data_IF_502577736750
#
_entry.id   IF_502577736750
#
_cell.length_a   1.000
_cell.length_b   1.000
_cell.length_c   1.000
_cell.angle_alpha   90.00
_cell.angle_beta   90.00
_cell.angle_gamma   90.00
#
_symmetry.space_group_name_H-M   'P 1'
#
loop_
_entity.id
_entity.type
_entity.pdbx_description
1 polymer ?
#
# COMPACT_ATOMS: atom_id res chain seq x y z
N UNK A 1 -11.26 -0.39 7.14
CA UNK A 1 -10.24 -1.50 6.64
C UNK A 1 -9.34 -1.40 7.54
N UNK A 2 -8.85 -0.76 8.55
CA UNK A 2 -7.50 -1.42 9.30
C UNK A 2 -8.17 -1.98 10.59
N UNK A 3 -9.18 -1.09 11.30
CA UNK A 3 -9.71 -2.04 12.04
C UNK A 3 -10.71 -3.17 11.83
N UNK A 4 -11.39 -3.35 10.66
CA UNK A 4 -12.09 -4.62 10.23
C UNK A 4 -11.13 -5.83 9.77
N UNK A 5 -9.66 -5.45 9.45
CA UNK A 5 -8.78 -6.35 9.45
C UNK A 5 -8.50 -7.12 10.71
N UNK A 6 -8.55 -5.94 11.98
CA UNK A 6 -7.72 -6.55 13.10
C UNK A 6 -9.19 -7.19 13.97
N UNK A 7 -10.06 -6.66 13.57
CA UNK A 7 -11.92 -7.65 14.22
C UNK A 7 -11.63 -8.87 13.65
N UNK A 8 -11.45 -8.92 12.60
CA UNK A 8 -11.95 -9.94 11.78
C UNK A 8 -10.67 -11.33 12.31
N UNK A 9 -9.62 -10.87 12.60
CA UNK A 9 -8.46 -12.00 12.74
C UNK A 9 -7.90 -11.97 14.14
N UNK A 10 -8.58 -11.28 14.92
CA UNK A 10 -8.45 -10.95 16.10
C UNK A 10 -6.99 -10.14 16.31
N UNK A 11 -6.26 -9.29 15.44
CA UNK A 11 -5.45 -8.48 15.87
C UNK A 11 -5.43 -7.60 17.09
N UNK A 12 -4.60 -7.38 18.34
CA UNK A 12 -4.46 -6.72 19.28
C UNK A 12 -4.74 -5.24 18.95
N UNK A 13 -5.98 -4.86 19.34
CA UNK A 13 -5.66 -3.10 18.59
C UNK A 13 -6.85 -2.57 19.39
N UNK A 14 -7.09 -1.02 19.90
CA UNK A 14 -7.45 -0.49 20.86
C UNK A 14 -8.40 1.24 20.72
N UNK A 15 -9.60 1.24 20.22
CA UNK A 15 -10.52 2.09 20.32
C UNK A 15 -10.30 3.35 21.48
N UNK A 16 -8.55 4.11 21.68
CA UNK A 16 -8.29 4.55 22.81
C UNK A 16 -8.92 6.01 22.85
N UNK A 17 -9.53 6.28 21.86
CA UNK A 17 -10.14 7.60 21.38
C UNK A 17 -8.75 8.44 21.22
N UNK A 18 -8.50 9.74 21.10
CA UNK A 18 -7.88 11.00 21.10
C UNK A 18 -8.46 12.37 21.47
N UNK A 19 -7.63 12.68 22.24
CA UNK A 19 -8.23 14.52 22.92
C UNK A 19 -6.96 15.15 22.41
N UNK A 20 -7.50 16.10 22.13
CA UNK A 20 -6.68 17.74 21.35
C UNK A 20 -6.41 18.30 22.25
N UNK A 21 -5.85 18.56 23.16
CA UNK A 21 -6.19 19.53 24.22
C UNK A 21 -4.99 21.02 24.19
N UNK A 22 -6.12 21.74 24.21
CA UNK A 22 -5.57 22.91 24.16
C UNK A 22 -6.01 24.03 25.67
N UNK A 23 -4.29 24.94 26.11
CA UNK A 23 -3.89 25.68 27.03
C UNK A 23 -4.17 26.99 27.10
N UNK A 24 -3.90 27.36 26.08
CA UNK A 24 -3.81 28.98 25.40
C UNK A 24 -5.21 29.25 24.48
N UNK A 25 -5.97 30.15 24.62
CA UNK A 25 -6.41 30.86 23.80
C UNK A 25 -6.61 30.48 21.76
N UNK A 26 -5.00 30.36 22.14
CA UNK A 26 -4.14 30.57 20.37
C UNK A 26 -4.35 29.07 19.77
N UNK A 27 -3.96 28.21 20.83
CA UNK A 27 -4.15 26.48 20.52
C UNK A 27 -5.49 26.50 20.17
N UNK A 28 -6.08 27.09 21.19
CA UNK A 28 -7.62 26.36 21.02
C UNK A 28 -8.21 27.03 19.62
N UNK A 29 -8.42 28.06 19.25
CA UNK A 29 -8.24 28.73 17.84
C UNK A 29 -7.77 27.04 16.97
N UNK A 30 -6.52 26.80 17.11
CA UNK A 30 -5.87 26.36 16.24
C UNK A 30 -6.25 24.25 16.36
N UNK A 31 -6.86 24.26 17.03
CA UNK A 31 -7.53 22.95 17.32
C UNK A 31 -9.23 22.88 16.67
N UNK A 32 -10.14 23.88 17.11
CA UNK A 32 -11.12 24.10 16.62
C UNK A 32 -10.89 24.61 14.98
N UNK A 33 -10.11 25.18 14.62
CA UNK A 33 -9.53 25.05 12.74
C UNK A 33 -9.69 23.29 12.18
N UNK A 34 -8.50 22.52 13.00
CA UNK A 34 -8.27 21.17 13.29
C UNK A 34 -9.96 20.29 13.18
N UNK A 35 -10.38 21.05 13.89
CA UNK A 35 -12.23 19.90 14.12
C UNK A 35 -12.82 20.29 12.84
N UNK A 36 -13.14 21.74 12.22
CA UNK A 36 -13.40 22.16 11.19
C UNK A 36 -13.30 21.48 10.24
N UNK A 37 -11.49 21.22 9.96
CA UNK A 37 -11.16 20.19 8.80
C UNK A 37 -11.15 19.02 8.83
N UNK A 38 -11.46 18.32 10.00
CA UNK A 38 -12.04 16.95 9.94
C UNK A 38 -13.50 16.91 9.94
N UNK A 39 -14.13 17.99 10.18
CA UNK A 39 -15.81 17.60 9.91
C UNK A 39 -15.98 17.91 7.99
N UNK A 40 -14.87 18.68 7.35
CA UNK A 40 -15.33 18.77 5.76
C UNK A 40 -15.04 17.64 5.16
N UNK A 41 -13.88 16.80 5.95
CA UNK A 41 -13.18 15.84 5.30
C UNK A 41 -14.03 14.14 6.13
N UNK A 42 -15.43 14.18 6.69
CA UNK A 42 -15.93 13.18 7.15
C UNK A 42 -15.51 12.84 8.13
N UNK A 43 -14.48 12.74 8.73
CA UNK A 43 -13.71 12.66 9.75
C UNK A 43 -14.75 12.97 11.12
N UNK A 44 -15.19 11.99 11.75
CA UNK A 44 -16.08 12.25 12.99
C UNK A 44 -14.75 13.08 14.41
N UNK A 45 -15.08 13.67 14.81
CA UNK A 45 -15.04 14.10 16.05
C UNK A 45 -15.85 15.49 16.45
N UNK A 46 -15.72 15.44 17.99
CA UNK A 46 -16.48 16.16 18.53
C UNK A 46 -15.79 17.71 19.67
N UNK A 47 -16.50 18.47 19.94
CA UNK A 47 -16.12 19.25 21.32
C UNK A 47 -16.13 18.54 22.93
N UNK A 48 -15.54 18.38 23.41
CA UNK A 48 -15.52 18.03 25.09
C UNK A 48 -15.77 19.28 26.14
N UNK A 49 -16.68 19.29 26.57
CA UNK A 49 -16.90 20.15 28.22
C UNK A 49 -16.19 20.21 29.37
N UNK A 50 -15.98 21.10 30.03
CA UNK A 50 -14.96 21.08 31.02
C UNK A 50 -15.14 19.98 32.20
N UNK A 51 -16.66 20.11 32.37
CA UNK A 51 -17.37 19.20 33.50
C UNK A 51 -17.04 17.60 33.02
N UNK A 52 -17.27 17.10 31.51
CA UNK A 52 -17.43 15.95 31.16
C UNK A 52 -15.75 15.39 30.97
N UNK A 53 -14.42 16.45 30.49
CA UNK A 53 -13.51 16.18 30.60
C UNK A 53 -13.02 15.90 31.77
N UNK A 54 -13.50 16.63 33.04
CA UNK A 54 -12.97 15.99 34.31
C UNK A 54 -13.34 14.87 34.63
N UNK A 55 -14.76 14.30 34.35
CA UNK A 55 -15.71 13.57 34.94
C UNK A 55 -14.56 11.79 34.17
N UNK A 56 -14.30 12.02 32.84
CA UNK A 56 -13.76 11.12 32.02
C UNK A 56 -12.10 10.73 32.64
N UNK A 57 -11.30 11.77 32.37
CA UNK A 57 -10.05 11.90 32.61
C UNK A 57 -9.50 13.23 33.56
N UNK A 58 -9.73 12.69 34.83
CA UNK A 58 -8.97 13.78 35.90
C UNK A 58 -8.01 14.54 36.01
N UNK A 59 -6.73 13.34 35.46
CA UNK A 59 -5.58 14.17 35.08
C UNK A 59 -5.01 14.89 33.89
N UNK A 60 -5.89 14.84 33.06
CA UNK A 60 -5.63 15.16 31.32
C UNK A 60 -6.12 16.95 31.69
N UNK A 61 -5.06 17.86 31.82
CA UNK A 61 -5.41 19.22 31.83
C UNK A 61 -5.54 19.59 30.23
N UNK A 62 -6.63 20.50 30.07
CA UNK A 62 -6.67 21.21 29.19
C UNK A 62 -7.23 22.60 29.51
N UNK A 63 -7.17 23.63 29.64
CA UNK A 63 -7.49 25.34 30.15
C UNK A 63 -8.55 25.69 29.42
N UNK A 64 -8.32 25.87 27.91
CA UNK A 64 -8.69 26.44 27.08
C UNK A 64 -9.98 25.44 26.15
N UNK A 65 -9.95 23.95 25.75
CA UNK A 65 -10.89 23.20 25.63
C UNK A 65 -9.93 22.21 24.76
N UNK A 66 -10.81 21.35 24.47
CA UNK A 66 -10.70 19.85 23.78
C UNK A 66 -11.30 19.08 22.62
N UNK A 67 -10.85 18.97 21.67
CA UNK A 67 -11.19 18.24 20.61
C UNK A 67 -10.93 16.70 21.03
N UNK A 68 -12.46 16.04 21.13
CA UNK A 68 -12.33 14.59 20.65
C UNK A 68 -12.24 13.76 19.48
N UNK A 69 -11.12 13.06 19.08
CA UNK A 69 -11.57 12.14 17.51
C UNK A 69 -11.52 10.84 18.42
N UNK A 70 -12.97 10.02 18.36
CA UNK A 70 -13.87 9.17 18.95
C UNK A 70 -13.19 7.67 18.25
N UNK A 71 -12.87 8.11 17.07
CA UNK A 71 -12.64 6.87 15.74
C UNK A 71 -10.26 6.55 15.72
N UNK A 72 -9.81 7.35 16.93
CA UNK A 72 -8.57 7.01 17.11
C UNK A 72 -8.46 5.82 17.46
N UNK A 73 -7.24 4.89 17.12
CA UNK A 73 -7.00 3.87 18.58
C UNK A 73 -5.13 3.43 18.37
N UNK A 74 -5.31 2.55 18.73
CA UNK A 74 -3.60 2.01 18.52
C UNK A 74 -3.92 0.64 18.22
N UNK A 75 -2.67 -0.58 17.58
CA UNK A 75 -2.52 -1.65 16.98
C UNK A 75 -1.36 -1.87 17.06
N UNK A 76 -1.20 -3.13 17.62
CA UNK A 76 -0.06 -4.27 18.09
C UNK A 76 0.68 -4.12 16.41
N UNK A 77 1.53 -3.17 15.99
CA UNK A 77 1.89 -2.93 14.37
C UNK A 77 2.76 -4.93 14.22
N UNK A 78 3.41 -5.49 15.56
CA UNK A 78 4.33 -6.62 14.68
C UNK A 78 3.16 -7.43 14.93
N UNK A 79 2.37 -7.94 15.18
CA UNK A 79 0.97 -8.76 14.91
C UNK A 79 0.31 -8.90 13.89
N UNK A 80 -0.02 -7.37 13.62
CA UNK A 80 -0.40 -7.05 12.19
C UNK A 80 0.58 -7.26 11.18
N UNK A 81 2.00 -7.17 11.06
CA UNK A 81 2.87 -6.94 10.30
C UNK A 81 2.89 -8.86 10.31
N UNK A 82 3.62 -9.66 11.59
CA UNK A 82 3.01 -11.11 10.90
C UNK A 82 2.20 -11.27 10.23
N UNK A 83 0.67 -11.40 10.64
CA UNK A 83 -0.27 -11.56 10.33
C UNK A 83 -0.02 -11.37 8.59
N UNK A 84 0.10 -10.08 8.05
CA UNK A 84 0.79 -9.97 6.79
C UNK A 84 1.40 -11.06 5.75
N UNK A 85 2.35 -11.25 6.62
CA UNK A 85 3.51 -11.73 6.16
C UNK A 85 2.84 -13.45 5.96
N UNK A 86 2.61 -13.79 6.66
CA UNK A 86 1.65 -14.94 6.54
C UNK A 86 0.30 -15.08 5.65
N UNK A 87 -0.12 -14.51 5.76
CA UNK A 87 -1.19 -14.25 3.88
C UNK A 87 -0.44 -14.27 3.08
N UNK A 88 0.90 -13.46 3.02
CA UNK A 88 1.51 -13.40 1.84
C UNK A 88 1.53 -14.58 1.15
N UNK A 89 2.69 -15.24 1.93
CA UNK A 89 3.24 -16.57 1.99
C UNK A 89 1.85 -17.85 1.76
N UNK A 90 1.03 -17.53 2.65
CA UNK A 90 -0.13 -18.36 2.22
C UNK A 90 -0.77 -18.69 0.95
N UNK A 91 -0.59 -17.50 -0.27
CA UNK A 91 -0.73 -16.98 -1.33
C UNK A 91 0.03 -17.13 -2.11
N UNK A 92 0.85 -18.18 -1.68
CA UNK A 92 2.43 -18.22 -2.45
C UNK A 92 3.06 -17.34 -2.76
N UNK A 93 3.33 -16.03 -1.99
CA UNK A 93 4.56 -15.02 -2.20
C UNK A 93 5.84 -15.68 -1.19
N UNK A 94 6.67 -15.41 -1.70
CA UNK A 94 7.95 -15.72 -1.14
C UNK A 94 8.59 -14.58 -0.21
N UNK A 95 9.45 -14.61 0.80
CA UNK A 95 9.73 -13.75 1.72
C UNK A 95 11.23 -13.95 1.64
N UNK A 96 12.21 -13.55 1.48
CA UNK A 96 13.79 -13.69 1.26
C UNK A 96 14.23 -12.44 2.51
N UNK A 97 14.63 -13.35 3.33
CA UNK A 97 15.28 -12.32 5.17
C UNK A 97 16.28 -11.88 4.95
N UNK A 98 17.01 -11.20 5.02
CA UNK A 98 18.86 -11.23 5.56
C UNK A 98 19.48 -10.80 4.21
N UNK A 99 18.61 -10.59 3.13
CA UNK A 99 18.73 -10.47 1.80
C UNK A 99 19.01 -8.95 1.18
N UNK A 100 20.42 -8.30 1.22
CA UNK A 100 20.11 -6.89 1.15
C UNK A 100 20.08 -6.33 -0.40
N UNK A 101 19.70 -5.82 -1.07
CA UNK A 101 19.39 -5.31 -2.49
C UNK A 101 20.60 -4.54 -2.50
N UNK A 102 21.73 -4.59 -3.29
CA UNK A 102 23.06 -3.85 -3.62
C UNK A 102 22.94 -3.48 -5.12
N UNK A 103 22.14 -3.49 -6.08
CA UNK A 103 21.93 -3.34 -7.41
C UNK A 103 21.19 -3.66 -7.99
N UNK A 104 20.48 -2.89 -9.08
CA UNK A 104 19.20 -2.85 -9.82
C UNK A 104 19.18 -2.40 -10.94
N UNK A 105 19.46 -3.39 -12.17
CA UNK A 105 19.58 -2.83 -13.90
C UNK A 105 18.38 -3.17 -14.48
N UNK A 106 17.45 -1.59 -14.79
CA UNK A 106 16.21 -1.70 -15.64
C UNK A 106 16.48 -2.74 -17.59
N UNK A 107 16.57 -3.49 -17.23
CA UNK A 107 16.61 -4.07 -18.62
C UNK A 107 15.61 -3.52 -19.45
N UNK A 108 16.24 -3.07 -20.98
CA UNK A 108 15.81 -2.31 -21.94
C UNK A 108 15.23 -1.51 -21.92
N UNK A 109 15.17 -0.30 -20.14
CA UNK A 109 14.79 0.85 -20.13
C UNK A 109 13.36 -0.13 -19.46
N UNK A 110 13.34 -0.82 -18.38
CA UNK A 110 12.38 -1.47 -17.55
C UNK A 110 11.06 -2.52 -18.42
N UNK A 111 11.30 -2.71 -19.92
CA UNK A 111 10.22 -3.33 -20.80
C UNK A 111 10.77 -4.60 -20.79
N UNK A 112 11.82 -5.56 -20.56
CA UNK A 112 11.88 -6.39 -20.40
C UNK A 112 12.22 -7.10 -18.50
N UNK A 113 11.50 -5.97 -17.69
CA UNK A 113 12.13 -5.83 -16.28
C UNK A 113 12.90 -5.67 -15.78
N UNK A 114 13.23 -5.94 -14.54
CA UNK A 114 14.48 -5.79 -13.49
C UNK A 114 15.26 -6.66 -13.46
N UNK A 115 16.60 -6.64 -13.50
CA UNK A 115 17.58 -7.23 -12.92
C UNK A 115 17.85 -6.57 -11.30
N UNK A 116 17.72 -7.57 -10.22
CA UNK A 116 18.16 -7.28 -9.13
C UNK A 116 19.20 -7.91 -8.20
N UNK A 117 20.11 -7.59 -8.42
CA UNK A 117 21.24 -8.15 -7.33
C UNK A 117 21.16 -7.99 -5.87
N UNK A 118 21.08 -8.96 -5.11
CA UNK A 118 20.95 -8.61 -3.58
C UNK A 118 22.55 -9.55 -2.82
N UNK A 119 23.25 -9.56 -1.48
CA UNK A 119 23.73 -10.05 -0.88
C UNK A 119 23.20 -10.41 -0.12
N UNK A 120 23.51 -12.04 0.63
CA UNK A 120 22.38 -11.98 2.04
C UNK A 120 23.81 -11.94 3.09
N UNK A 121 23.64 -12.58 4.57
CA UNK A 121 24.44 -12.38 5.36
C UNK A 121 25.22 -12.85 5.52
N UNK A 122 25.79 -13.97 4.83
CA UNK A 122 26.90 -14.44 4.52
C UNK A 122 27.96 -14.52 3.59
N UNK A 123 27.54 -12.58 3.09
CA UNK A 123 28.31 -12.48 2.03
C UNK A 123 27.68 -13.08 -0.05
N UNK A 124 27.34 -14.22 0.48
CA UNK A 124 26.76 -14.58 -0.90
C UNK A 124 26.32 -13.60 -2.13
N UNK A 125 26.64 -13.49 -3.30
CA UNK A 125 25.86 -12.53 -3.73
C UNK A 125 24.84 -13.54 -4.74
N UNK A 126 23.73 -12.86 -5.10
CA UNK A 126 22.38 -13.94 -6.22
C UNK A 126 22.29 -11.99 -6.56
N UNK A 127 21.44 -13.10 -7.61
CA UNK A 127 20.39 -12.28 -8.67
C UNK A 127 19.52 -12.40 -9.22
N UNK A 128 18.35 -12.12 -8.94
CA UNK A 128 16.68 -12.34 -9.72
C UNK A 128 16.44 -11.22 -10.89
N UNK A 129 15.57 -11.94 -11.64
CA UNK A 129 14.78 -11.22 -12.56
C UNK A 129 13.29 -10.93 -12.09
N UNK A 130 12.30 -9.45 -12.04
CA UNK A 130 10.71 -9.76 -12.02
C UNK A 130 10.72 -8.90 -12.97
N UNK A 131 9.44 -8.55 -13.35
CA UNK A 131 9.46 -7.63 -14.15
C UNK A 131 8.11 -6.82 -13.44
N UNK A 132 7.66 -6.55 -11.91
CA UNK A 132 7.43 -5.05 -11.57
C UNK A 132 8.47 -5.63 -10.41
N UNK A 133 8.97 -3.97 -10.02
CA UNK A 133 9.30 -3.88 -8.71
C UNK A 133 8.69 -2.93 -7.96
N UNK A 134 8.56 -3.09 -6.81
CA UNK A 134 7.83 -1.94 -5.88
C UNK A 134 9.08 -1.95 -4.64
N UNK A 135 9.17 -0.44 -4.75
CA UNK A 135 10.27 -0.15 -3.98
C UNK A 135 9.38 0.36 -2.55
N UNK A 136 9.52 -0.73 -1.80
CA UNK A 136 8.83 -0.25 -0.46
C UNK A 136 9.91 -0.04 0.82
N UNK A 137 11.68 0.46 0.39
CA UNK A 137 12.50 0.32 1.19
C UNK A 137 12.68 1.80 2.60
N UNK A 138 11.80 2.39 2.96
CA UNK A 138 11.66 3.33 4.11
C UNK A 138 12.65 4.51 4.31
N UNK A 139 13.48 4.35 4.92
CA UNK A 139 14.33 5.25 4.93
C UNK A 139 15.54 5.16 3.63
N UNK A 140 15.47 3.89 3.15
CA UNK A 140 16.48 3.86 1.78
C UNK A 140 15.56 3.43 0.96
N UNK A 141 14.78 4.37 0.96
CA UNK A 141 13.57 4.16 -0.38
C UNK A 141 14.21 5.41 -1.84
N UNK A 142 15.14 6.39 -1.68
CA UNK A 142 15.68 6.80 -2.19
C UNK A 142 16.40 6.49 -2.59
N UNK A 143 17.52 5.78 -2.07
CA UNK A 143 18.37 5.01 -3.04
C UNK A 143 18.58 3.87 -4.12
N UNK A 144 17.52 3.19 -3.60
CA UNK A 144 16.70 1.93 -4.41
C UNK A 144 16.20 3.13 -5.35
N UNK A 145 15.62 4.23 -5.47
CA UNK A 145 15.22 5.13 -6.57
C UNK A 145 15.84 5.32 -7.80
N UNK A 146 17.43 5.89 -6.74
CA UNK A 146 18.49 6.23 -7.63
C UNK A 146 19.39 5.56 -8.29
N UNK A 147 19.21 3.96 -8.05
CA UNK A 147 19.68 2.85 -8.49
C UNK A 147 19.31 2.78 -9.95
N UNK A 148 17.92 2.86 -10.07
CA UNK A 148 17.07 2.25 -11.16
C UNK A 148 17.31 3.77 -12.03
N UNK A 149 16.50 5.24 -11.46
CA UNK A 149 16.18 6.48 -12.36
C UNK A 149 17.50 6.94 -12.87
N UNK A 150 17.40 7.96 -13.72
CA UNK A 150 18.71 8.59 -14.33
C UNK A 150 19.00 10.36 -13.52
N UNK A 151 20.30 10.60 -13.21
CA UNK A 151 20.57 11.30 -12.27
C UNK A 151 19.54 12.75 -12.44
N UNK A 152 19.35 13.14 -12.93
CA UNK A 152 17.98 14.05 -12.93
C UNK A 152 17.08 14.05 -12.23
N UNK A 153 16.61 12.51 -11.73
CA UNK A 153 15.42 12.04 -11.01
C UNK A 153 16.15 11.87 -10.10
N UNK A 154 16.95 11.77 -9.39
CA UNK A 154 17.59 10.87 -8.23
C UNK A 154 17.13 12.08 -7.18
N UNK A 155 16.61 11.35 -5.62
CA UNK A 155 16.84 11.97 -4.52
C UNK A 155 17.39 11.92 -3.34
N UNK A 156 17.54 12.77 -2.81
CA UNK A 156 18.04 12.56 -1.35
C UNK A 156 16.72 12.43 -0.31
N UNK A 157 17.27 11.56 0.52
CA UNK A 157 16.42 11.28 1.71
C UNK A 157 16.98 11.74 2.99
N UNK A 158 16.11 12.30 3.91
CA UNK A 158 16.41 12.78 4.91
C UNK A 158 15.47 12.44 6.30
N UNK A 159 16.39 12.19 7.62
CA UNK A 159 15.94 11.04 8.65
C UNK A 159 15.45 12.84 9.67
N UNK A 160 14.52 11.97 10.04
CA UNK A 160 13.92 12.86 11.08
C UNK A 160 13.61 11.59 12.58
N UNK A 161 14.53 11.67 13.34
CA UNK A 161 14.55 11.39 14.68
C UNK A 161 13.44 11.19 15.55
N UNK A 162 12.58 10.24 15.86
CA UNK A 162 11.79 10.59 17.14
C UNK A 162 12.34 9.93 18.35
N UNK A 163 12.87 10.80 19.41
CA UNK A 163 12.86 9.75 21.37
C UNK A 163 11.40 9.58 21.64
N UNK A 164 11.39 8.33 22.27
CA UNK A 164 9.97 7.88 23.31
C UNK A 164 10.74 7.47 24.55
N UNK A 165 9.45 7.84 25.13
CA UNK A 165 9.46 7.96 26.49
C UNK A 165 8.48 6.88 27.32
N UNK A 166 9.34 6.41 28.59
CA UNK A 166 8.47 4.85 28.97
C UNK A 166 7.52 5.60 30.26
N UNK A 167 6.53 5.40 30.81
CA UNK A 167 6.25 5.71 32.15
C UNK A 167 5.56 4.57 33.23
N UNK A 168 6.85 4.80 34.27
CA UNK A 168 6.56 3.06 34.94
C UNK A 168 5.61 3.37 35.85
N UNK A 169 5.48 4.48 36.60
CA UNK A 169 4.45 4.57 37.12
C UNK A 169 2.68 4.10 37.04
N UNK A 170 2.22 3.77 37.72
CA UNK A 170 0.79 3.49 38.00
C UNK A 170 -0.51 4.49 37.76
N UNK A 171 -0.04 5.42 37.99
CA UNK A 171 -0.76 7.11 38.39
C UNK A 171 0.08 8.38 38.18
N UNK A 172 0.00 9.19 37.07
CA UNK A 172 -1.86 9.61 36.67
C UNK A 172 -1.72 8.29 35.68
N UNK A 173 -2.84 8.25 35.16
CA UNK A 173 -3.70 7.08 34.67
C UNK A 173 -4.08 7.98 33.31
N UNK A 174 -4.61 7.49 32.13
CA UNK A 174 -5.46 7.90 31.12
C UNK A 174 -5.91 6.89 30.26
N UNK A 175 -7.43 6.69 29.45
CA UNK A 175 -8.05 6.00 28.41
C UNK A 175 -7.59 6.44 27.43
N UNK A 176 -7.16 7.69 27.09
CA UNK A 176 -7.49 8.41 25.50
C UNK A 176 -6.10 8.66 25.70
N UNK A 177 -5.91 8.64 24.45
CA UNK A 177 -4.19 9.63 23.89
C UNK A 177 -4.42 10.65 23.96
N UNK A 178 -3.54 11.82 23.85
CA UNK A 178 -3.37 12.85 24.38
C UNK A 178 -2.17 14.03 23.90
N UNK A 179 -2.96 14.60 22.88
CA UNK A 179 -2.30 15.55 21.92
C UNK A 179 -1.99 16.44 22.31
N UNK A 180 -1.56 17.61 22.59
CA UNK A 180 -1.41 19.37 22.82
C UNK A 180 -1.62 19.75 21.42
N UNK A 181 -2.47 20.40 21.25
CA UNK A 181 -2.95 21.05 19.92
C UNK A 181 -1.13 22.10 19.64
N UNK A 182 -0.62 21.99 18.15
CA UNK A 182 0.19 22.42 18.13
C UNK A 182 0.20 23.86 17.43
N UNK A 183 0.77 24.81 17.63
CA UNK A 183 0.94 26.17 16.62
C UNK A 183 1.30 26.29 15.22
N UNK A 184 1.11 27.00 14.45
CA UNK A 184 1.20 27.19 13.20
C UNK A 184 2.82 27.84 13.27
N UNK A 185 3.99 26.79 12.68
CA UNK A 185 5.48 26.95 12.99
C UNK A 185 5.70 26.40 13.34
N UNK A 186 6.11 25.79 15.26
CA UNK A 186 6.62 25.02 15.33
C UNK A 186 6.34 23.48 14.88
N UNK A 187 7.59 23.77 14.78
CA UNK A 187 7.99 22.35 13.91
C UNK A 187 8.29 20.59 14.12
N UNK A 188 7.44 20.60 15.66
CA UNK A 188 7.19 19.26 15.89
C UNK A 188 6.00 19.09 16.47
N UNK A 189 5.04 17.87 16.48
CA UNK A 189 3.93 17.79 17.15
C UNK A 189 3.59 17.86 17.91
N UNK A 190 4.53 18.34 18.70
CA UNK A 190 4.78 18.19 20.78
C UNK A 190 5.00 16.97 21.35
N UNK A 191 5.02 16.64 22.32
CA UNK A 191 5.15 15.53 22.92
C UNK A 191 4.19 14.71 23.25
N UNK A 192 3.50 13.95 22.25
CA UNK A 192 1.99 12.87 22.88
C UNK A 192 2.31 12.51 23.85
N UNK A 193 0.91 11.89 24.48
CA UNK A 193 0.99 11.01 25.04
C UNK A 193 0.13 9.79 24.48
N UNK A 194 0.34 8.56 23.98
CA UNK A 194 -0.29 7.19 23.96
C UNK A 194 -0.13 6.31 24.75
N UNK A 195 -0.85 5.29 24.52
CA UNK A 195 -0.89 4.07 25.28
C UNK A 195 -0.44 2.88 24.17
N UNK A 196 0.13 1.55 25.76
CA UNK A 196 0.23 0.12 25.01
C UNK A 196 -1.04 -0.25 24.85
N UNK A 197 -0.73 -1.52 24.44
CA UNK A 197 -2.27 -2.25 24.50
C UNK A 197 -2.41 -2.62 25.97
N UNK A 198 -1.34 -2.40 26.99
CA UNK A 198 -1.24 -2.77 28.45
C UNK A 198 -2.04 -1.62 28.84
N UNK A 199 -2.35 -0.58 28.36
CA UNK A 199 -2.89 0.63 29.13
C UNK A 199 -1.83 1.69 29.67
N UNK A 200 -0.41 1.17 29.45
CA UNK A 200 0.31 1.56 29.92
C UNK A 200 0.90 2.91 29.36
N UNK A 201 1.07 3.99 30.05
CA UNK A 201 1.59 5.72 29.45
C UNK A 201 3.11 5.50 28.77
N UNK A 202 3.20 5.99 27.36
CA UNK A 202 4.24 6.18 26.93
C UNK A 202 3.86 8.06 26.40
N UNK A 203 5.42 8.15 26.19
CA UNK A 203 5.41 9.90 25.65
C UNK A 203 6.61 9.62 24.51
N UNK A 204 6.14 11.39 23.25
CA UNK A 204 6.73 11.40 22.39
C UNK A 204 5.86 11.34 21.02
N UNK A 205 6.58 11.19 19.56
CA UNK A 205 7.76 11.43 19.76
C UNK A 205 7.73 12.86 19.60
N UNK A 206 9.47 13.03 20.05
CA UNK A 206 9.97 14.75 19.66
C UNK A 206 10.84 14.91 17.99
N UNK A 207 10.87 15.50 17.61
CA UNK A 207 11.74 15.74 16.22
C UNK A 207 13.61 15.87 16.45
N UNK A 208 14.36 15.17 15.80
CA UNK A 208 15.62 15.26 15.96
C UNK A 208 16.24 15.23 14.22
N UNK A 209 17.00 16.29 14.23
CA UNK A 209 17.37 15.64 12.38
C UNK A 209 18.54 15.28 13.06
N UNK A 210 19.08 13.96 12.12
CA UNK A 210 20.15 13.14 12.18
C UNK A 210 20.33 13.02 10.42
N UNK A 211 21.63 12.62 10.35
CA UNK A 211 22.55 12.10 8.95
C UNK A 211 22.25 10.79 8.29
N UNK A 212 22.18 9.65 9.79
CA UNK A 212 22.23 8.50 9.67
C UNK A 212 20.69 7.72 9.92
N UNK A 213 20.04 6.74 8.75
CA UNK A 213 18.90 6.37 9.30
C UNK A 213 19.04 4.96 10.24
N UNK A 214 20.22 4.49 10.93
CA UNK A 214 20.43 3.76 11.98
C UNK A 214 20.65 4.39 13.09
N UNK A 215 20.64 6.01 13.25
CA UNK A 215 21.37 6.50 14.64
C UNK A 215 20.03 6.35 15.70
N UNK A 216 19.61 5.12 16.20
CA UNK A 216 18.78 4.59 17.04
C UNK A 216 18.97 4.56 18.03
N UNK A 217 20.11 5.39 18.71
CA UNK A 217 20.19 6.05 20.30
C UNK A 217 18.90 7.42 20.91
N UNK A 218 18.53 6.95 21.36
CA UNK A 218 17.64 7.98 21.95
C UNK A 218 18.60 8.96 23.18
N UNK A 219 18.06 10.04 22.75
CA UNK A 219 18.67 11.38 23.40
C UNK A 219 18.37 11.62 24.63
N UNK A 220 19.06 11.40 25.29
CA UNK A 220 18.84 12.22 26.70
C UNK A 220 18.63 13.68 27.22
N UNK A 221 19.19 14.46 26.33
CA UNK A 221 18.84 16.19 26.30
C UNK A 221 17.38 16.01 25.99
N UNK A 222 17.22 15.61 25.07
CA UNK A 222 15.46 15.53 25.20
C UNK A 222 14.28 15.76 26.00
N UNK A 223 14.94 14.79 26.97
CA UNK A 223 13.79 14.49 28.39
C UNK A 223 13.87 15.62 28.66
N UNK A 224 14.55 16.73 29.17
CA UNK A 224 14.51 17.76 30.19
C UNK A 224 13.52 19.00 29.15
N UNK A 225 13.38 18.65 27.55
CA UNK A 225 12.37 19.55 27.37
C UNK A 225 10.71 18.76 27.09
N UNK A 226 10.63 17.20 26.80
CA UNK A 226 9.65 16.67 26.97
C UNK A 226 9.00 16.93 28.14
N UNK A 227 9.56 16.59 29.57
CA UNK A 227 9.21 16.89 30.55
C UNK A 227 8.23 18.19 31.01
N UNK A 228 8.78 19.55 30.45
CA UNK A 228 7.91 20.29 30.42
C UNK A 228 6.82 20.96 29.44
N UNK A 229 7.16 20.13 28.44
CA UNK A 229 5.38 20.05 27.88
C UNK A 229 4.44 18.69 28.01
N UNK A 230 5.18 17.67 28.52
CA UNK A 230 3.83 16.65 29.37
C UNK A 230 3.55 17.32 30.81
N UNK A 231 4.33 17.97 31.63
CA UNK A 231 3.30 18.49 32.94
C UNK A 231 2.71 19.71 32.31
N UNK A 232 2.25 20.24 31.01
CA UNK A 232 1.19 21.36 30.58
C UNK A 232 0.07 20.40 30.74
N UNK A 233 -0.36 19.12 30.04
CA UNK A 233 -1.55 18.57 29.82
C UNK A 233 -1.34 17.75 30.78
N UNK A 234 -0.46 17.00 31.88
CA UNK A 234 -0.38 16.17 32.57
C UNK A 234 0.37 16.19 34.12
N UNK A 235 -0.06 17.49 34.74
CA UNK A 235 0.68 17.73 35.77
C UNK A 235 1.09 17.13 36.63
N UNK A 236 -0.12 15.89 37.57
CA UNK A 236 0.68 15.57 38.27
C UNK A 236 1.22 13.83 37.77
N UNK A 237 2.32 14.06 36.84
CA UNK A 237 2.87 13.14 36.44
C UNK A 237 4.16 13.29 37.65
N UNK A 238 4.66 11.90 37.81
CA UNK A 238 5.99 11.58 37.97
C UNK A 238 7.10 11.43 37.10
N UNK A 239 8.28 12.99 37.49
CA UNK A 239 9.48 13.04 36.42
C UNK A 239 9.96 11.40 36.71
N UNK A 240 10.37 11.18 37.55
CA UNK A 240 11.23 10.40 38.27
C UNK A 240 10.79 8.94 37.71
N UNK A 241 9.26 8.96 37.36
CA UNK A 241 8.96 7.61 36.65
C UNK A 241 9.20 7.56 35.19
N UNK A 242 9.47 8.84 34.69
CA UNK A 242 10.10 8.84 33.09
C UNK A 242 11.49 8.80 32.47
N UNK A 243 11.64 7.46 32.09
CA UNK A 243 12.94 7.23 31.64
C UNK A 243 13.05 6.90 29.99
N UNK A 244 14.16 7.02 29.09
CA UNK A 244 14.17 6.90 27.74
C UNK A 244 13.73 5.90 27.43
N UNK A 245 13.15 5.35 26.55
CA UNK A 245 12.64 3.94 25.76
C UNK A 245 13.03 3.83 24.42
N UNK A 246 12.53 3.87 23.51
CA UNK A 246 13.14 3.75 21.92
C UNK A 246 13.43 5.26 21.18
N UNK A 247 14.03 4.96 20.02
CA UNK A 247 13.67 5.63 18.65
C UNK A 247 13.26 5.25 17.26
N UNK A 248 12.49 6.02 16.84
CA UNK A 248 12.41 5.69 15.24
C UNK A 248 12.71 6.61 14.40
N UNK A 249 13.01 6.55 13.04
CA UNK A 249 13.56 7.58 11.99
C UNK A 249 12.07 7.74 10.77
N UNK A 250 11.94 8.89 11.34
CA UNK A 250 10.90 9.08 9.61
C UNK A 250 11.67 9.16 8.34
N UNK A 251 10.86 8.76 7.17
CA UNK A 251 11.76 8.70 5.89
C UNK A 251 11.19 10.43 5.12
N UNK A 252 12.03 11.21 5.58
CA UNK A 252 12.02 12.33 4.73
C UNK A 252 11.79 13.16 3.65
N UNK A 253 11.80 13.48 2.38
CA UNK A 253 12.35 14.40 0.69
C UNK A 253 12.76 15.38 1.15
N UNK A 254 12.23 16.01 2.13
CA UNK A 254 12.73 17.56 2.20
C UNK A 254 13.60 17.32 3.73
N UNK A 255 14.33 18.47 4.04
CA UNK A 255 15.12 18.82 5.36
C UNK A 255 14.51 19.64 5.82
N UNK A 256 14.04 20.01 7.07
CA UNK A 256 12.79 20.54 8.05
C UNK A 256 11.52 20.61 7.70
N UNK A 257 11.21 19.76 6.38
CA UNK A 257 10.25 19.59 6.25
C UNK A 257 9.00 19.53 7.32
N UNK A 258 7.70 19.74 7.28
CA UNK A 258 6.73 20.24 8.28
C UNK A 258 5.89 18.54 8.12
N UNK A 259 5.50 18.26 9.40
CA UNK A 259 4.95 16.69 9.50
C UNK A 259 3.32 16.39 8.95
N UNK A 260 2.74 17.94 8.93
CA UNK A 260 1.16 17.71 8.73
C UNK A 260 0.96 18.99 7.65
N UNK A 261 1.29 19.79 8.14
CA UNK A 261 0.67 21.08 6.92
C UNK A 261 1.60 22.50 7.17
N UNK A 262 1.90 23.02 5.99
CA UNK A 262 2.52 24.27 6.40
C UNK A 262 4.13 24.33 5.34
N UNK A 263 4.62 25.73 5.46
CA UNK A 263 5.93 25.76 4.14
C UNK A 263 6.68 24.27 4.25
N UNK A 264 7.12 23.49 3.03
CA UNK A 264 7.71 22.48 3.45
C UNK A 264 7.40 21.32 3.77
N UNK A 265 5.75 21.06 3.79
CA UNK A 265 5.02 19.75 3.74
C UNK A 265 5.38 19.12 2.19
N UNK A 266 5.74 17.42 2.51
CA UNK A 266 5.94 16.82 1.03
C UNK A 266 4.69 15.86 1.32
N UNK A 267 3.82 15.26 0.66
CA UNK A 267 2.95 14.39 0.95
C UNK A 267 3.64 12.65 0.64
N UNK A 268 3.12 11.91 0.80
CA UNK A 268 3.99 10.41 -0.11
C UNK A 268 4.16 10.48 -1.24
N UNK A 269 5.07 9.89 -2.29
CA UNK A 269 5.30 9.82 -3.38
C UNK A 269 4.26 7.89 -3.56
N UNK A 270 3.94 7.85 -3.89
CA UNK A 270 3.36 6.37 -4.82
C UNK A 270 2.82 6.26 -6.25
N UNK A 271 3.72 6.02 -7.10
CA UNK A 271 3.42 5.73 -8.52
C UNK A 271 4.43 5.17 -9.48
N UNK A 272 3.68 5.12 -10.46
CA UNK A 272 4.82 3.94 -11.39
C UNK A 272 5.91 5.31 -12.01
N UNK A 273 6.66 5.11 -12.30
CA UNK A 273 7.72 5.82 -12.45
C UNK A 273 8.02 5.91 -14.18
N UNK A 274 7.44 7.26 -14.45
CA UNK A 274 7.50 7.26 -15.99
C UNK A 274 8.87 6.86 -16.90
N UNK A 275 8.53 5.78 -18.00
CA UNK A 275 9.48 5.51 -18.73
C UNK A 275 9.90 4.34 -18.35
N UNK A 276 9.84 3.71 -17.07
CA UNK A 276 10.35 2.51 -16.03
C UNK A 276 9.04 1.51 -15.96
N UNK A 277 8.33 1.29 -16.88
CA UNK A 277 7.28 -0.06 -16.62
C UNK A 277 7.59 -0.74 -15.53
N UNK A 278 6.72 -1.00 -14.67
CA UNK A 278 6.66 -2.35 -13.58
C UNK A 278 7.45 -1.27 -12.59
N UNK A 279 8.37 -0.02 -12.86
CA UNK A 279 8.90 0.17 -11.09
C UNK A 279 7.98 1.27 -10.87
N UNK A 280 7.41 0.48 -9.10
CA UNK A 280 6.82 1.40 -8.34
C UNK A 280 7.70 1.91 -7.17
N UNK A 281 7.31 3.15 -7.31
CA UNK A 281 8.21 4.03 -5.89
C UNK A 281 7.28 3.95 -5.41
N UNK A 282 7.48 3.92 -3.44
CA UNK A 282 6.92 4.60 -2.42
C UNK A 282 7.78 5.11 -1.90
N UNK A 283 7.73 6.64 -1.21
CA UNK A 283 8.89 7.42 -1.05
C UNK A 283 8.40 8.47 -0.03
N UNK A 284 9.02 8.58 1.15
CA UNK A 284 8.34 9.73 2.12
C UNK A 284 7.42 8.92 2.95
N UNK A 285 7.28 7.55 3.10
CA UNK A 285 6.08 6.53 4.07
C UNK A 285 6.56 7.10 5.89
N UNK A 286 6.07 8.39 5.52
CA UNK A 286 5.97 8.48 7.67
C UNK A 286 4.57 8.63 7.51
N UNK A 287 4.22 9.14 9.08
CA UNK A 287 3.28 8.94 9.27
C UNK A 287 2.51 9.41 8.56
N UNK A 288 0.86 9.45 8.47
CA UNK A 288 0.48 7.58 8.90
C UNK A 288 0.25 6.77 8.43
N UNK A 289 1.23 6.41 7.90
CA UNK A 289 1.90 5.14 6.83
C UNK A 289 1.59 3.79 7.22
N UNK A 290 1.36 3.67 8.74
CA UNK A 290 0.79 2.17 9.46
C UNK A 290 -0.61 2.20 9.22
N UNK A 291 -1.63 3.22 9.24
CA UNK A 291 -2.79 3.58 9.60
C UNK A 291 -3.00 3.28 8.21
N UNK A 292 -2.31 3.64 6.97
CA UNK A 292 -2.92 3.95 5.50
C UNK A 292 -2.08 2.98 4.82
N UNK A 293 -1.29 1.62 5.28
CA UNK A 293 -0.60 0.72 4.62
C UNK A 293 -1.59 -0.40 3.36
N UNK A 294 -2.49 -0.97 4.21
CA UNK A 294 -3.91 -1.49 3.38
C UNK A 294 -4.09 -0.65 2.27
N UNK A 295 -4.53 0.44 2.61
CA UNK A 295 -5.14 1.29 1.39
C UNK A 295 -3.86 1.77 0.23
N UNK A 296 -3.05 1.94 1.01
CA UNK A 296 -1.32 1.86 -0.08
C UNK A 296 -1.55 1.03 -0.81
N UNK A 297 -1.43 -0.30 -0.32
CA UNK A 297 -1.52 -1.59 -1.09
C UNK A 297 -2.61 -1.90 -1.82
N UNK A 298 -3.88 -1.16 -1.66
CA UNK A 298 -4.78 -1.15 -3.16
C UNK A 298 -4.23 -0.10 -3.88
N UNK A 299 -3.74 1.16 -3.46
CA UNK A 299 -3.44 2.01 -4.34
C UNK A 299 -2.00 1.77 -5.55
N UNK A 300 -1.15 0.52 -4.88
CA UNK A 300 -0.33 0.21 -5.29
C UNK A 300 -0.71 -0.85 -6.49
N UNK A 301 -1.64 -1.62 -6.20
CA UNK A 301 -2.13 -2.22 -7.16
C UNK A 301 -3.13 -1.98 -8.03
N UNK A 302 -3.56 -1.38 -8.04
CA UNK A 302 -4.31 0.32 -9.10
C UNK A 302 -3.86 0.31 -10.00
N UNK A 303 -1.87 0.24 -9.30
CA UNK A 303 -1.36 0.91 -10.63
C UNK A 303 -1.04 -0.51 -11.79
N UNK A 304 -1.18 -1.55 -11.20
CA UNK A 304 -1.29 -2.50 -11.98
C UNK A 304 -1.86 -2.55 -13.01
N UNK A 305 -1.80 -3.11 -14.24
CA UNK A 305 -3.04 -3.29 -15.21
C UNK A 305 -4.06 -4.98 -15.21
N UNK A 306 -5.79 -3.49 -15.10
CA UNK A 306 -6.25 -4.62 -14.97
C UNK A 306 -7.61 -4.75 -16.35
N UNK A 307 -7.09 -4.22 -17.27
CA UNK A 307 -8.03 -3.99 -18.08
C UNK A 307 -7.65 -5.51 -19.24
N UNK A 308 -8.97 -5.78 -19.46
CA UNK A 308 -9.60 -7.28 -20.41
C UNK A 308 -9.76 -7.19 -21.43
N UNK A 309 -9.18 -7.17 -21.95
CA UNK A 309 -9.73 -6.37 -24.24
C UNK A 309 -10.16 -8.41 -24.31
N UNK A 310 -11.16 -8.14 -24.81
CA UNK A 310 -12.13 -9.16 -25.62
C UNK A 310 -11.39 -9.10 -26.91
N UNK A 311 -10.19 -10.42 -27.12
CA UNK A 311 -9.78 -10.10 -28.28
C UNK A 311 -10.30 -11.31 -29.35
N UNK A 312 -9.19 -11.34 -30.91
CA UNK A 312 -9.75 -12.54 -31.96
C UNK A 312 -8.64 -13.78 -31.61
N UNK A 313 -7.68 -13.36 -30.82
CA UNK A 313 -6.78 -14.50 -31.13
C UNK A 313 -6.89 -15.80 -30.20
N UNK A 314 -6.38 -16.48 -30.49
CA UNK A 314 -6.49 -18.22 -30.00
C UNK A 314 -5.90 -18.55 -28.64
N UNK A 315 -5.15 -17.53 -27.72
CA UNK A 315 -4.27 -17.27 -27.01
C UNK A 315 -5.39 -16.13 -26.03
N UNK A 316 -5.25 -16.89 -24.41
CA UNK A 316 -5.59 -15.70 -23.36
C UNK A 316 -4.04 -15.19 -23.12
N UNK A 317 -4.03 -14.03 -22.47
CA UNK A 317 -2.73 -13.23 -22.47
C UNK A 317 -2.59 -12.71 -21.19
N UNK A 318 -2.13 -12.50 -19.87
CA UNK A 318 -1.89 -11.10 -19.16
C UNK A 318 -0.65 -10.90 -18.44
N UNK A 319 -0.90 -9.21 -18.76
CA UNK A 319 0.43 -8.57 -18.79
C UNK A 319 1.08 -8.67 -17.27
N UNK A 320 0.42 -8.47 -16.16
CA UNK A 320 1.43 -9.09 -14.59
C UNK A 320 1.30 -10.02 -14.25
N UNK A 321 2.33 -10.86 -13.68
CA UNK A 321 2.35 -11.81 -13.12
C UNK A 321 1.34 -12.16 -12.06
N UNK A 322 1.36 -10.84 -11.14
CA UNK A 322 0.28 -10.84 -9.82
C UNK A 322 -1.22 -11.04 -9.89
N UNK A 323 -1.66 -11.33 -11.72
CA UNK A 323 -2.90 -11.88 -11.60
C UNK A 323 -2.92 -13.35 -11.88
N UNK A 324 -2.25 -14.30 -12.26
CA UNK A 324 -2.20 -15.50 -12.31
C UNK A 324 -2.37 -16.33 -10.68
N UNK A 325 -3.21 -17.12 -10.80
CA UNK A 325 -3.65 -17.61 -9.92
C UNK A 325 -2.91 -19.16 -9.60
N UNK A 326 -2.65 -19.92 -10.88
CA UNK A 326 -1.43 -20.85 -11.30
C UNK A 326 -0.60 -20.72 -11.85
N UNK A 327 1.04 -20.74 -11.81
CA UNK A 327 1.62 -20.72 -12.94
C UNK A 327 2.89 -21.33 -12.85
N UNK A 328 3.15 -21.93 -14.06
CA UNK A 328 4.59 -22.38 -14.76
C UNK A 328 5.58 -21.41 -15.67
N UNK A 329 6.42 -21.02 -14.93
CA UNK A 329 7.66 -20.45 -15.90
C UNK A 329 8.38 -20.97 -17.17
N UNK A 330 7.37 -20.57 -18.47
CA UNK A 330 7.90 -21.39 -19.38
C UNK A 330 8.17 -20.23 -20.32
N UNK A 331 9.71 -19.79 -20.81
CA UNK A 331 10.29 -18.42 -21.35
C UNK A 331 10.02 -18.96 -22.95
N UNK A 332 9.49 -18.26 -23.81
CA UNK A 332 9.55 -18.30 -25.25
C UNK A 332 9.20 -17.49 -26.07
N UNK A 333 8.54 -17.75 -27.27
CA UNK A 333 7.84 -16.65 -27.88
C UNK A 333 6.73 -16.99 -28.50
N UNK A 334 5.58 -16.87 -28.56
CA UNK A 334 4.28 -17.20 -29.49
C UNK A 334 3.96 -15.96 -29.63
N UNK A 335 3.37 -16.03 -30.94
CA UNK A 335 2.68 -14.82 -32.20
C UNK A 335 4.04 -14.12 -32.35
N UNK A 336 5.34 -13.92 -32.72
CA UNK A 336 6.24 -12.96 -32.58
C UNK A 336 6.31 -12.16 -31.37
N UNK A 337 5.51 -12.52 -30.03
CA UNK A 337 5.86 -11.87 -28.46
C UNK A 337 6.38 -12.88 -27.31
N UNK A 338 7.23 -11.97 -26.65
CA UNK A 338 7.61 -12.25 -25.54
C UNK A 338 6.71 -13.07 -24.43
N UNK A 339 6.63 -14.83 -24.27
CA UNK A 339 5.83 -14.78 -23.28
C UNK A 339 6.79 -15.42 -21.88
N UNK A 340 6.48 -15.60 -21.30
CA UNK A 340 7.28 -15.87 -19.76
C UNK A 340 7.06 -17.07 -19.06
N UNK A 341 5.76 -17.74 -18.77
CA UNK A 341 4.73 -18.53 -18.38
C UNK A 341 3.70 -18.81 -19.21
N UNK A 342 2.98 -19.98 -18.16
CA UNK A 342 1.55 -19.56 -19.04
C UNK A 342 1.15 -20.40 -16.90
N UNK A 343 -0.17 -20.27 -17.14
CA UNK A 343 -1.10 -20.35 -15.79
C UNK A 343 -2.56 -20.10 -16.13
N UNK A 344 -3.41 -20.42 -14.97
CA UNK A 344 -4.44 -19.85 -14.58
C UNK A 344 -4.51 -18.62 -14.07
N UNK A 345 -5.88 -17.64 -14.49
CA UNK A 345 -6.19 -16.70 -13.82
C UNK A 345 -7.66 -16.70 -13.53
N UNK A 346 -8.03 -16.33 -12.45
CA UNK A 346 -9.51 -15.95 -12.00
C UNK A 346 -9.84 -14.73 -12.09
N UNK A 347 -10.97 -13.67 -12.49
CA UNK A 347 -11.49 -12.68 -12.84
C UNK A 347 -12.87 -12.85 -12.15
N UNK A 348 -13.24 -11.87 -10.88
CA UNK A 348 -14.33 -11.49 -10.55
C UNK A 348 -15.02 -11.00 -11.32
N UNK A 349 -15.98 -11.07 -11.83
CA UNK A 349 -17.19 -10.03 -13.46
C UNK A 349 -18.37 -9.97 -12.84
N UNK A 350 -18.53 -9.11 -13.54
CA UNK A 350 -20.11 -8.54 -13.29
C UNK A 350 -21.06 -9.47 -14.25
N UNK A 351 -22.25 -9.65 -13.92
CA UNK A 351 -22.98 -11.18 -14.89
C UNK A 351 -23.41 -10.35 -16.27
N UNK A 352 -24.14 -8.86 -15.43
CA UNK A 352 -24.54 -8.15 -16.68
C UNK A 352 -24.51 -6.66 -16.60
N UNK A 353 -24.75 -5.78 -17.17
CA UNK A 353 -25.06 -4.07 -17.08
C UNK A 353 -26.26 -3.87 -16.08
N UNK A 354 -26.00 -2.74 -15.03
CA UNK A 354 -26.83 -2.54 -14.08
C UNK A 354 -27.29 -3.25 -12.92
N UNK A 355 -26.76 -4.53 -12.82
CA UNK A 355 -26.88 -5.34 -11.81
C UNK A 355 -25.57 -5.72 -10.91
N UNK A 356 -26.07 -5.91 -9.13
CA UNK A 356 -24.60 -6.06 -8.88
C UNK A 356 -24.43 -7.66 -8.46
N UNK A 357 -24.56 -8.31 -9.43
CA UNK A 357 -24.45 -10.11 -9.36
C UNK A 357 -22.99 -9.66 -10.18
N UNK A 358 -21.99 -10.98 -9.25
CA UNK A 358 -20.25 -11.28 -9.38
C UNK A 358 -20.67 -12.65 -9.76
N UNK A 359 -19.83 -13.27 -10.80
CA UNK A 359 -19.56 -14.53 -11.27
C UNK A 359 -18.10 -14.47 -11.31
N UNK A 360 -17.52 -15.76 -11.02
CA UNK A 360 -16.15 -15.94 -11.66
C UNK A 360 -15.41 -16.84 -12.47
N UNK A 361 -15.16 -15.89 -13.49
CA UNK A 361 -14.80 -16.38 -14.75
C UNK A 361 -12.90 -17.01 -14.61
N UNK A 362 -12.97 -18.35 -14.86
CA UNK A 362 -11.67 -18.83 -15.06
C UNK A 362 -11.04 -19.18 -15.87
N UNK A 363 -10.08 -18.69 -16.40
CA UNK A 363 -9.22 -18.57 -17.50
C UNK A 363 -7.77 -19.40 -17.68
N UNK A 364 -7.94 -20.40 -18.43
CA UNK A 364 -6.90 -21.69 -18.21
C UNK A 364 -5.92 -21.50 -19.40
N UNK A 365 -4.56 -21.59 -19.47
CA UNK A 365 -3.60 -21.68 -19.99
C UNK A 365 -3.18 -20.08 -20.56
N UNK A 366 -3.53 -19.03 -19.58
CA UNK A 366 -3.43 -17.40 -20.09
C UNK A 366 -1.52 -17.71 -19.89
N UNK A 367 -1.40 -16.83 -21.13
CA UNK A 367 0.38 -16.91 -21.72
C UNK A 367 0.82 -15.61 -20.96
N UNK A 368 1.71 -15.83 -20.17
CA UNK A 368 2.30 -14.11 -19.29
C UNK A 368 3.01 -13.80 -20.27
N UNK A 369 2.79 -12.23 -20.55
CA UNK A 369 3.38 -11.27 -21.75
C UNK A 369 3.34 -10.14 -20.92
N UNK A 370 4.80 -9.92 -20.44
CA UNK A 370 4.81 -8.42 -19.56
C UNK A 370 4.64 -7.04 -20.47
N UNK A 371 4.82 -7.17 -21.93
CA UNK A 371 4.97 -6.50 -22.40
C UNK A 371 3.72 -6.08 -23.42
N UNK A 372 2.80 -7.23 -23.13
CA UNK A 372 2.01 -6.42 -23.65
C UNK A 372 0.93 -5.20 -22.86
N UNK A 373 -0.02 -4.23 -23.98
CA UNK A 373 -0.64 -2.81 -23.61
C UNK A 373 -1.71 -3.36 -22.34
N UNK A 374 -2.29 -4.60 -22.60
CA UNK A 374 -3.49 -4.89 -21.72
C UNK A 374 -3.47 -6.28 -21.16
N UNK A 375 -4.01 -6.99 -20.71
CA UNK A 375 -4.93 -7.79 -20.72
C UNK A 375 -5.43 -8.53 -21.89
N UNK A 376 -5.87 -9.79 -22.46
CA UNK A 376 -6.18 -10.36 -23.29
C UNK A 376 -7.11 -11.66 -23.17
N UNK A 377 -8.67 -11.49 -23.27
CA UNK A 377 -9.64 -12.41 -23.55
C UNK A 377 -9.72 -13.05 -24.49
N UNK A 378 -9.12 -14.25 -25.24
CA UNK A 378 -9.69 -14.40 -26.65
C UNK A 378 -10.83 -14.87 -26.24
N UNK A 379 -11.73 -14.65 -27.10
CA UNK A 379 -13.05 -15.04 -27.65
C UNK A 379 -13.07 -16.43 -28.32
N UNK A 380 -12.40 -16.72 -29.28
CA UNK A 380 -12.17 -18.29 -29.46
C UNK A 380 -11.62 -19.25 -28.83
N UNK A 381 -10.41 -18.59 -27.84
CA UNK A 381 -10.20 -19.39 -26.82
C UNK A 381 -11.08 -20.10 -26.14
N UNK A 382 -11.90 -18.77 -25.56
CA UNK A 382 -12.97 -18.73 -24.09
C UNK A 382 -13.96 -19.76 -24.79
N UNK A 383 -14.90 -19.82 -26.17
CA UNK A 383 -15.59 -20.66 -26.63
C UNK A 383 -14.86 -22.51 -27.04
N UNK A 384 -13.71 -22.64 -27.16
CA UNK A 384 -13.33 -23.25 -27.21
C UNK A 384 -13.40 -24.28 -25.72
N UNK A 385 -12.61 -23.71 -24.31
CA UNK A 385 -12.89 -24.44 -23.00
C UNK A 385 -14.46 -24.09 -22.95
N UNK A 386 -15.64 -23.33 -23.38
CA UNK A 386 -16.53 -23.14 -22.75
C UNK A 386 -17.47 -23.56 -23.98
N UNK A 387 -17.89 -24.78 -24.62
CA UNK A 387 -18.40 -25.13 -26.17
C UNK A 387 -19.77 -24.83 -25.59
N UNK A 388 -20.46 -25.35 -24.21
CA UNK A 388 -21.75 -24.90 -24.36
C UNK A 388 -22.57 -23.57 -23.86
N UNK A 389 -21.46 -22.22 -23.67
CA UNK A 389 -21.59 -21.30 -23.28
C UNK A 389 -21.96 -20.67 -24.85
N UNK A 390 -23.51 -19.66 -24.47
CA UNK A 390 -23.71 -18.25 -25.70
C UNK A 390 -22.96 -17.57 -25.62
N UNK A 391 -22.34 -16.77 -26.58
CA UNK A 391 -21.48 -15.75 -26.03
C UNK A 391 -22.19 -14.93 -27.32
N UNK A 392 -22.94 -13.42 -26.87
CA UNK A 392 -23.38 -12.78 -28.13
C UNK A 392 -22.17 -11.48 -27.95
N UNK A 393 -21.91 -11.16 -29.36
CA UNK A 393 -21.22 -10.21 -29.75
C UNK A 393 -21.79 -9.13 -30.90
N UNK A 394 -22.06 -8.08 -30.48
CA UNK A 394 -22.11 -6.95 -31.41
C UNK A 394 -21.59 -6.73 -31.92
N UNK A 395 -20.34 -5.86 -31.27
CA UNK A 395 -19.53 -5.79 -32.10
C UNK A 395 -19.15 -4.14 -30.60
N UNK A 396 -19.74 -3.77 -29.79
CA UNK A 396 -20.17 -2.63 -29.12
C UNK A 396 -20.34 -3.15 -27.50
N UNK A 397 -20.58 -4.64 -27.39
CA UNK A 397 -21.21 -5.09 -26.39
C UNK A 397 -20.96 -6.64 -26.31
N UNK A 398 -20.25 -7.49 -25.66
CA UNK A 398 -19.99 -8.79 -25.66
C UNK A 398 -20.50 -9.12 -24.44
N UNK A 399 -21.44 -10.56 -24.15
CA UNK A 399 -22.30 -10.79 -23.22
C UNK A 399 -21.94 -13.16 -23.55
N UNK A 400 -21.66 -13.07 -22.34
CA UNK A 400 -21.48 -14.67 -22.15
C UNK A 400 -23.12 -14.39 -21.24
N UNK A 401 -23.58 -15.87 -21.71
CA UNK A 401 -24.76 -16.43 -21.09
C UNK A 401 -24.22 -18.14 -20.81
N UNK A 402 -25.48 -18.72 -19.54
CA UNK A 402 -25.21 -20.41 -19.46
C UNK A 402 -25.74 -20.83 -20.47
N UNK A 403 -25.37 -22.28 -20.38
CA UNK A 403 -26.00 -22.92 -21.58
C UNK A 403 -27.49 -23.00 -22.77
N UNK A 404 -28.43 -22.78 -21.64
CA UNK A 404 -29.87 -22.56 -21.75
C UNK A 404 -30.07 -21.05 -22.11
N UNK A 405 -29.55 -20.41 -22.06
CA UNK A 405 -29.25 -18.80 -22.27
C UNK A 405 -29.78 -18.08 -21.58
N UNK A 406 -30.36 -18.77 -20.32
CA UNK A 406 -31.08 -18.22 -19.22
C UNK A 406 -30.58 -17.22 -18.37
N UNK A 407 -28.90 -17.07 -18.19
CA UNK A 407 -28.21 -17.03 -16.74
C UNK A 407 -27.15 -16.10 -17.76
N UNK A 408 -27.17 -14.77 -17.41
CA UNK A 408 -25.91 -14.38 -17.87
C UNK A 408 -25.06 -14.38 -16.80
N UNK A 409 -23.15 -14.51 -17.68
CA UNK A 409 -22.39 -14.79 -17.06
C UNK A 409 -21.15 -13.87 -16.33
N UNK A 410 -21.14 -13.54 -17.66
CA UNK A 410 -20.13 -12.04 -17.52
C UNK A 410 -20.50 -11.05 -18.76
N UNK A 411 -20.01 -9.77 -18.94
CA UNK A 411 -20.16 -9.21 -20.17
C UNK A 411 -18.91 -8.08 -20.03
N UNK A 412 -18.85 -7.45 -21.58
CA UNK A 412 -17.48 -6.40 -21.91
C UNK A 412 -18.30 -5.03 -22.19
N UNK A 413 -17.97 -3.72 -22.51
CA UNK A 413 -18.31 -2.85 -22.28
C UNK A 413 -17.38 -2.00 -23.54
N UNK A 414 -17.53 -1.11 -24.62
CA UNK A 414 -17.17 -0.09 -24.85
C UNK A 414 -15.85 0.11 -24.16
N UNK A 415 -14.87 0.37 -24.72
CA UNK A 415 -13.55 1.16 -24.27
C UNK A 415 -12.35 1.07 -24.91
N UNK A 416 -12.03 2.32 -25.53
CA UNK A 416 -11.34 2.85 -26.59
C UNK A 416 -11.35 2.15 -28.04
N UNK A 417 -12.74 1.90 -28.41
CA UNK A 417 -12.93 1.48 -29.53
C UNK A 417 -12.75 0.01 -29.62
N UNK A 418 -12.70 -0.82 -28.38
CA UNK A 418 -12.26 -2.23 -27.80
C UNK A 418 -13.51 -2.96 -27.09
N UNK A 419 -13.36 -3.78 -27.25
CA UNK A 419 -14.83 -4.53 -25.78
C UNK A 419 -13.56 -4.58 -24.69
N UNK A 420 -13.88 -4.05 -23.40
CA UNK A 420 -13.37 -4.37 -22.03
C UNK A 420 -14.64 -5.65 -20.76
N UNK A 421 -14.02 -6.21 -21.00
CA UNK A 421 -14.24 -7.21 -19.56
C UNK A 421 -14.93 -6.74 -18.28
N UNK A 422 -15.99 -6.72 -17.80
CA UNK A 422 -16.61 -5.75 -17.16
C UNK A 422 -16.07 -6.12 -15.74
N UNK A 423 -14.90 -5.97 -14.99
CA UNK A 423 -14.71 -6.60 -13.67
C UNK A 423 -15.55 -5.93 -12.01
N UNK A 424 -15.61 -6.73 -11.53
CA UNK A 424 -16.38 -6.25 -10.28
C UNK A 424 -15.81 -5.76 -9.00
N UNK A 425 -16.31 -4.80 -8.81
CA UNK A 425 -15.64 -4.29 -8.15
C UNK A 425 -14.57 -2.63 -8.63
N UNK A 426 -15.04 -2.47 -10.04
CA UNK A 426 -14.66 -2.16 -11.19
C UNK A 426 -12.75 -1.38 -11.00
N UNK A 427 -12.26 -2.70 -10.77
CA UNK A 427 -10.36 -1.96 -10.73
C UNK A 427 -10.45 -1.72 -11.61
N UNK A 428 -9.46 -0.19 -11.45
CA UNK A 428 -9.42 0.92 -12.49
C UNK A 428 -7.58 0.55 -12.65
N UNK A 429 -6.61 0.53 -13.29
CA UNK A 429 -5.37 0.20 -13.51
C UNK A 429 -4.89 1.25 -14.78
N UNK A 430 -3.85 1.61 -15.02
CA UNK A 430 -3.57 2.03 -16.54
C UNK A 430 -3.04 0.88 -17.53
N UNK A 431 -4.20 0.46 -18.40
CA UNK A 431 -3.66 0.45 -19.36
C UNK A 431 -3.34 1.56 -20.54
N UNK A 432 -2.41 1.70 -21.35
CA UNK A 432 -2.03 2.43 -22.21
C UNK A 432 -2.95 2.82 -23.57
N UNK A 433 -3.76 2.78 -22.86
CA UNK A 433 -4.81 2.40 -24.66
C UNK A 433 -5.50 4.15 -24.70
N UNK A 434 -5.54 4.42 -25.86
CA UNK A 434 -6.00 5.82 -26.11
C UNK A 434 -7.18 5.57 -27.43
N UNK A 435 -7.91 6.90 -27.42
CA UNK A 435 -9.24 6.93 -28.65
C UNK A 435 -8.65 7.17 -29.91
N UNK A 436 -7.56 7.53 -29.95
CA UNK A 436 -6.23 7.94 -31.08
C UNK A 436 -5.91 6.92 -31.70
N UNK A 437 -5.44 5.54 -30.90
CA UNK A 437 -4.32 4.53 -31.45
C UNK A 437 -5.10 3.39 -32.43
N UNK A 438 -5.01 2.97 -33.74
CA UNK A 438 -5.59 1.39 -33.42
C UNK A 438 -4.56 0.13 -33.05
N UNK A 439 -5.29 -0.71 -32.47
CA UNK A 439 -4.79 -1.77 -31.85
C UNK A 439 -4.47 -3.06 -32.21
N UNK A 440 -3.04 -3.68 -32.34
CA UNK A 440 -3.38 -5.06 -32.73
C UNK A 440 -2.89 -5.70 -31.65
N UNK A 441 -4.25 -6.34 -30.88
CA UNK A 441 -4.27 -6.90 -29.65
C UNK A 441 -4.17 -8.55 -29.68
N UNK A 442 -4.82 -8.90 -30.62
CA UNK A 442 -4.90 -10.83 -30.90
C UNK A 442 -3.05 -11.58 -31.22
N UNK A 443 -2.92 -12.56 -30.27
CA UNK A 443 -2.29 -12.97 -30.29
C UNK A 443 -2.68 -14.69 -30.56
N UNK A 444 -1.93 -14.32 -31.97
CA UNK A 444 -2.14 -15.95 -32.97
C UNK A 444 -0.96 -16.88 -32.27
N UNK A 445 -0.92 -18.14 -31.63
CA UNK A 445 0.05 -19.09 -31.58
C UNK A 445 -0.19 -20.09 -32.75
N UNK A 446 0.85 -20.60 -33.24
CA UNK A 446 1.06 -21.86 -34.16
C UNK A 446 0.44 -23.04 -32.86
N UNK A 447 0.20 -24.39 -33.72
CA UNK A 447 0.29 -25.29 -33.42
C UNK A 447 1.56 -26.15 -32.69
N UNK A 448 2.36 -25.45 -33.41
CA UNK A 448 4.10 -25.83 -33.01
C UNK A 448 4.91 -25.08 -32.04
N UNK A 449 3.82 -23.86 -32.08
CA UNK A 449 4.82 -22.77 -30.72
C UNK A 449 4.24 -23.57 -29.59
N UNK A 450 2.56 -23.57 -29.49
CA UNK A 450 2.36 -24.09 -28.51
C UNK A 450 3.08 -25.19 -28.14
N UNK A 451 3.00 -26.52 -28.98
CA UNK A 451 3.37 -27.91 -28.75
C UNK A 451 4.71 -27.32 -27.64
N UNK A 452 5.80 -26.68 -28.28
CA UNK A 452 7.01 -26.04 -28.00
C UNK A 452 6.67 -25.94 -26.60
N UNK A 453 5.93 -25.03 -26.40
CA UNK A 453 5.61 -24.26 -24.87
C UNK A 453 5.24 -25.49 -24.19
N UNK A 454 4.13 -26.59 -24.28
CA UNK A 454 3.71 -27.43 -23.26
C UNK A 454 5.19 -28.15 -23.26
N UNK A 455 6.03 -28.86 -23.69
CA UNK A 455 6.93 -29.66 -23.81
C UNK A 455 7.97 -28.63 -22.87
N UNK A 456 8.37 -27.31 -22.68
CA UNK A 456 8.94 -26.55 -21.80
C UNK A 456 8.52 -26.77 -20.49
N UNK A 457 7.29 -26.95 -20.04
CA UNK A 457 6.01 -26.56 -18.96
C UNK A 457 6.09 -27.94 -18.15
N UNK A 458 6.19 -29.23 -19.07
CA UNK A 458 6.41 -30.46 -18.67
C UNK A 458 7.40 -30.85 -18.58
N UNK A 459 8.61 -30.49 -18.63
CA UNK A 459 10.10 -30.65 -18.43
C UNK A 459 10.45 -30.03 -16.93
N UNK A 460 9.83 -28.85 -16.45
CA UNK A 460 10.10 -28.21 -14.95
C UNK A 460 9.12 -28.93 -14.68
N UNK A 461 9.66 -29.20 -13.13
CA UNK A 461 8.81 -29.72 -12.25
C UNK A 461 8.06 -28.81 -11.33
N UNK A 462 7.37 -28.57 -11.06
CA UNK A 462 6.86 -28.18 -9.70
C UNK A 462 7.75 -27.49 -8.87
N UNK A 463 7.91 -26.22 -9.03
CA UNK A 463 8.67 -25.28 -7.84
C UNK A 463 7.57 -25.18 -6.77
N UNK A 464 7.55 -26.00 -6.04
CA UNK A 464 6.61 -25.51 -4.53
C UNK A 464 7.06 -24.20 -4.07
#
# INVERSE_FOLDING_TARGET
MMYDLCARNGLPHRNTKKWIVAQTEEQWAAALKTHEHAQKIGVPTRLIGRAEAQALEPEVQALAGIVESPTTGIVDSHSLMTYLQGDFEDRGGDCAFLTNVTGIEALNGGKNGYRITAVTSDGTETSITAETLVNSAGNYACYINNMVLPPERHRTPYYAKGTYFSYAASFPKTSVLVYPATLPGHGGLGTHLTLDLGGRIRFGPDVEWVDDPNDLVPSPARLQQALREIKTYLPNVDPEAISLDYCGIRPKLERGGAVNTGKGFQDFIIQEEEGFPGFINLLGIESPGLTSSLAIGEMVKGLLCWDWIVTGGNCHYAKNRATFRSYRRAPGKIGGSRVLGVGSVELRVRRRSGDGEINTLVLDNVLHMPNARCNGLSLPKYRETHPLTGVDDDGDHVEARSDDGSEPEWYAEGYHGLSRVVLAGEPQGESHLSDDEHYMLSVMASNEEMENLWQRVKNRSWVA
#
